data_IF_303273647377
#
_entry.id   IF_303273647377
#
_cell.length_a   1.000
_cell.length_b   1.000
_cell.length_c   1.000
_cell.angle_alpha   90.00
_cell.angle_beta   90.00
_cell.angle_gamma   90.00
#
_symmetry.space_group_name_H-M   'P 1'
#
loop_
_entity.id
_entity.type
_entity.pdbx_description
1 polymer ?
#
# COMPACT_ATOMS: atom_id res chain seq x y z
N UNK A 1 -25.67 -15.87 9.13
CA UNK A 1 -24.60 -14.80 10.12
C UNK A 1 -23.90 -13.75 9.13
N UNK A 2 -23.96 -12.62 8.97
CA UNK A 2 -23.63 -11.80 8.16
C UNK A 2 -22.27 -11.06 8.82
N UNK A 3 -21.56 -11.97 9.00
CA UNK A 3 -19.81 -11.42 9.82
C UNK A 3 -19.89 -10.01 9.55
N UNK A 4 -19.70 -9.38 10.70
CA UNK A 4 -19.34 -7.93 10.55
C UNK A 4 -18.19 -7.43 10.00
N UNK A 5 -18.38 -6.76 8.76
CA UNK A 5 -17.07 -6.05 7.63
C UNK A 5 -16.80 -5.69 9.15
N UNK A 6 -15.12 -6.01 9.77
CA UNK A 6 -14.12 -4.91 9.71
C UNK A 6 -13.54 -4.23 9.26
N UNK A 7 -14.35 -3.18 9.09
CA UNK A 7 -13.09 -2.07 8.06
C UNK A 7 -12.31 -1.62 8.87
N UNK A 8 -10.87 -2.52 8.39
CA UNK A 8 -9.48 -2.05 8.63
C UNK A 8 -8.84 -1.03 7.77
N UNK A 9 -8.19 0.19 8.42
CA UNK A 9 -7.69 0.97 7.50
C UNK A 9 -6.53 0.94 7.13
N UNK A 10 -5.60 1.54 6.50
CA UNK A 10 -4.25 1.85 6.39
C UNK A 10 -3.42 2.50 7.87
N UNK A 11 -4.34 3.57 8.40
CA UNK A 11 -4.46 3.98 9.97
C UNK A 11 -3.72 3.02 10.63
N UNK A 12 -4.55 1.94 10.74
CA UNK A 12 -4.30 0.95 11.73
C UNK A 12 -3.02 -0.09 11.58
N UNK A 13 -2.69 -0.20 10.45
CA UNK A 13 -1.30 -0.71 10.01
C UNK A 13 0.22 -0.31 10.80
N UNK A 14 0.64 -1.21 11.18
CA UNK A 14 1.66 -0.57 12.18
C UNK A 14 3.27 -0.04 10.98
N UNK A 15 3.67 0.73 11.38
CA UNK A 15 5.16 0.42 10.64
C UNK A 15 5.75 -0.48 10.50
N UNK A 16 6.11 -1.11 9.74
CA UNK A 16 7.03 -2.27 9.05
C UNK A 16 5.82 -2.95 8.77
N UNK A 17 4.42 -3.10 9.12
CA UNK A 17 3.37 -3.36 8.53
C UNK A 17 3.60 -4.09 7.20
N UNK A 18 3.19 -5.21 6.71
CA UNK A 18 3.16 -5.62 5.27
C UNK A 18 2.02 -5.77 4.74
N UNK A 19 1.66 -5.20 3.58
CA UNK A 19 0.22 -5.56 2.85
C UNK A 19 0.44 -5.98 1.16
N UNK A 20 -0.39 -6.54 0.67
CA UNK A 20 -0.50 -6.99 -0.94
C UNK A 20 -1.16 -5.55 -1.34
N UNK A 21 -0.51 -5.41 -2.51
CA UNK A 21 -1.30 -4.09 -3.36
C UNK A 21 -1.34 -4.64 -4.76
N UNK A 22 -2.43 -4.38 -5.71
CA UNK A 22 -2.66 -4.68 -6.81
C UNK A 22 -2.13 -3.65 -7.75
N UNK A 23 -0.94 -3.99 -8.20
CA UNK A 23 -0.89 -3.41 -9.56
C UNK A 23 -1.73 -3.43 -10.86
N UNK A 24 -1.35 -2.78 -12.07
CA UNK A 24 -2.10 -2.58 -13.27
C UNK A 24 -1.95 -4.25 -13.65
N UNK A 25 -0.80 -4.69 -13.63
CA UNK A 25 -0.11 -5.88 -14.49
C UNK A 25 -0.17 -7.61 -13.35
N UNK A 26 0.51 -7.03 -12.30
CA UNK A 26 0.65 -7.96 -11.51
C UNK A 26 0.41 -7.47 -9.53
N UNK A 27 0.03 -8.18 -8.30
CA UNK A 27 0.13 -8.33 -7.07
C UNK A 27 1.43 -7.75 -7.03
N UNK A 28 1.59 -7.30 -5.55
CA UNK A 28 3.18 -6.71 -5.36
C UNK A 28 2.90 -6.94 -4.01
N UNK A 29 3.79 -7.03 -2.96
CA UNK A 29 4.71 -7.09 -1.22
C UNK A 29 4.59 -5.26 -1.15
N UNK A 30 3.97 -4.72 -0.71
CA UNK A 30 4.54 -3.31 0.20
C UNK A 30 4.45 -3.41 1.74
N UNK A 31 4.93 -2.60 2.28
CA UNK A 31 5.45 -2.35 3.34
C UNK A 31 5.31 -0.60 3.96
N UNK A 32 4.53 -0.32 4.97
CA UNK A 32 4.30 0.93 5.80
C UNK A 32 5.95 1.33 6.06
N UNK A 33 6.20 2.48 5.44
CA UNK A 33 7.41 2.62 5.69
C UNK A 33 7.58 4.50 6.11
N UNK A 34 6.61 4.98 5.96
CA UNK A 34 6.19 5.82 7.34
C UNK A 34 4.75 6.48 7.57
N UNK A 35 4.31 6.77 8.57
CA UNK A 35 3.19 7.15 8.93
C UNK A 35 2.96 8.73 9.82
N UNK A 36 2.45 9.56 8.51
CA UNK A 36 2.13 11.37 9.21
C UNK A 36 0.83 11.23 9.20
N UNK A 37 0.36 12.24 9.67
CA UNK A 37 -1.27 12.48 10.29
C UNK A 37 -2.23 12.38 8.80
N UNK A 38 -1.63 13.08 7.66
CA UNK A 38 -2.70 12.90 6.76
C UNK A 38 -2.39 12.42 5.52
N UNK A 39 -0.99 11.17 5.37
CA UNK A 39 -0.75 10.58 4.94
C UNK A 39 0.23 9.46 5.38
N UNK A 40 -0.13 7.94 4.73
CA UNK A 40 0.58 6.59 4.53
C UNK A 40 1.78 6.59 3.65
N UNK A 41 3.21 6.18 3.73
CA UNK A 41 3.67 5.88 2.30
C UNK A 41 4.34 4.06 2.13
N UNK A 42 3.85 3.99 2.02
CA UNK A 42 4.30 2.34 0.95
C UNK A 42 5.54 2.44 0.65
N UNK A 43 6.60 1.72 0.99
CA UNK A 43 8.10 1.01 0.06
C UNK A 43 7.04 -0.35 -0.73
N UNK A 44 6.57 0.14 -2.25
CA UNK A 44 6.47 -1.39 -2.81
C UNK A 44 7.64 -2.05 -3.73
N UNK A 45 7.86 -3.45 -3.15
CA UNK A 45 8.84 -3.93 -4.50
C UNK A 45 8.44 -4.67 -5.52
N UNK A 46 8.95 -3.77 -6.57
CA UNK A 46 8.80 -4.44 -8.25
C UNK A 46 9.71 -5.86 -8.29
N UNK A 47 8.99 -6.77 -8.96
CA UNK A 47 9.95 -8.00 -9.32
C UNK A 47 11.14 -7.93 -9.98
N UNK A 48 11.07 -6.64 -11.08
CA UNK A 48 12.18 -5.86 -11.63
C UNK A 48 13.32 -5.20 -11.18
N UNK A 49 13.40 -5.36 -9.68
CA UNK A 49 14.77 -5.04 -8.98
C UNK A 49 14.14 -3.76 -8.79
N UNK A 50 13.30 -3.14 -8.76
CA UNK A 50 12.68 -1.47 -8.19
C UNK A 50 11.89 -1.31 -7.34
N UNK A 51 12.09 -0.29 -6.55
CA UNK A 51 11.27 -0.13 -5.44
C UNK A 51 10.76 1.05 -5.41
N UNK A 52 9.41 1.28 -5.17
CA UNK A 52 8.64 2.57 -5.20
C UNK A 52 7.86 2.94 -4.12
N UNK A 53 7.45 4.27 -4.03
CA UNK A 53 7.21 4.50 -3.11
C UNK A 53 5.57 5.28 -3.60
N UNK A 54 4.57 4.68 -2.46
CA UNK A 54 2.97 4.88 -2.81
C UNK A 54 2.91 5.51 -1.46
N UNK A 55 2.20 6.70 -1.76
CA UNK A 55 1.24 7.49 -0.88
C UNK A 55 0.08 7.49 -0.55
N UNK A 56 -1.20 6.89 0.65
CA UNK A 56 -2.45 7.08 0.37
C UNK A 56 -2.78 7.07 1.60
N UNK A 57 -3.70 7.83 1.88
CA UNK A 57 -4.71 8.56 2.87
C UNK A 57 -4.45 7.44 4.14
N UNK A 58 -4.39 7.54 5.26
CA UNK A 58 -4.80 7.08 6.42
C UNK A 58 -5.86 6.17 6.68
N UNK A 59 -7.16 6.86 5.81
CA UNK A 59 -8.57 6.11 5.85
C UNK A 59 -8.16 4.95 4.12
N UNK A 60 -7.49 4.90 3.47
CA UNK A 60 -7.85 3.79 2.25
C UNK A 60 -7.98 2.73 3.00
N UNK A 61 -8.92 1.77 2.99
CA UNK A 61 -9.35 0.56 3.25
C UNK A 61 -8.41 -1.04 3.12
N UNK A 62 -8.78 -1.31 3.88
CA UNK A 62 -7.79 -2.65 3.85
C UNK A 62 -8.45 -4.04 4.37
N UNK A 63 -8.61 -5.09 3.01
CA UNK A 63 -9.80 -5.85 3.00
C UNK A 63 -8.55 -7.14 3.16
N UNK A 64 -9.28 -8.07 4.25
CA UNK A 64 -8.09 -9.39 4.89
C UNK A 64 -8.45 -10.76 3.70
N UNK A 65 -7.75 -11.30 3.47
CA UNK A 65 -7.86 -12.47 2.98
C UNK A 65 -7.32 -13.91 3.47
N UNK A 66 -8.20 -14.56 4.96
CA UNK A 66 -7.52 -14.78 5.70
C UNK A 66 -6.62 -13.90 6.56
N UNK A 67 -5.45 -14.04 6.59
CA UNK A 67 -4.62 -13.23 7.41
C UNK A 67 -3.42 -12.25 6.53
N UNK A 68 -3.90 -12.00 5.27
CA UNK A 68 -3.15 -11.57 4.56
C UNK A 68 -3.62 -10.25 4.28
N UNK A 69 -3.76 -9.14 4.44
CA UNK A 69 -4.07 -7.75 4.21
C UNK A 69 -3.84 -7.22 3.20
N UNK A 70 -5.02 -6.72 2.08
CA UNK A 70 -4.62 -6.41 0.94
C UNK A 70 -5.40 -5.11 0.42
N UNK A 71 -4.27 -3.74 0.24
CA UNK A 71 -4.91 -2.47 -0.34
C UNK A 71 -5.76 -2.72 -1.45
N UNK A 72 -7.37 -2.28 -0.77
CA UNK A 72 -8.39 -2.12 -1.75
C UNK A 72 -7.77 -0.70 -3.40
N UNK A 73 -7.70 -1.85 -4.61
CA UNK A 73 -7.42 -0.89 -6.04
C UNK A 73 -8.01 -0.40 -5.97
N UNK A 74 -7.73 1.38 -6.16
CA UNK A 74 -8.53 2.25 -6.96
C UNK A 74 -8.19 2.76 -8.12
N UNK A 75 -9.00 1.88 -9.40
CA UNK A 75 -9.27 1.77 -10.64
C UNK A 75 -7.94 2.64 -11.67
N UNK A 76 -7.61 4.34 -11.03
CA UNK A 76 -7.08 5.23 -11.24
C UNK A 76 -5.88 5.31 -10.85
N UNK A 77 -4.79 4.43 -10.71
CA UNK A 77 -3.29 4.92 -9.81
C UNK A 77 -3.10 5.01 -10.74
N UNK A 78 -2.40 6.33 -10.82
CA UNK A 78 -1.48 6.89 -11.92
C UNK A 78 0.13 6.86 -11.72
N UNK A 79 0.26 5.94 -12.33
CA UNK A 79 1.87 5.18 -12.11
C UNK A 79 2.89 6.60 -11.75
N UNK A 80 3.08 7.53 -12.57
CA UNK A 80 3.64 8.82 -12.87
C UNK A 80 3.54 9.45 -11.23
N UNK A 81 2.17 9.78 -10.81
CA UNK A 81 2.28 10.70 -9.62
C UNK A 81 2.89 9.67 -8.04
N UNK A 82 2.76 8.58 -8.40
CA UNK A 82 3.01 7.36 -7.28
C UNK A 82 4.40 7.13 -7.71
N UNK A 83 5.57 7.85 -9.00
CA UNK A 83 6.83 7.42 -9.08
C UNK A 83 7.75 8.46 -8.45
N UNK A 84 8.36 7.76 -7.02
CA UNK A 84 9.46 8.67 -6.72
C UNK A 84 10.50 8.28 -7.52
N UNK A 85 11.06 9.20 -7.85
CA UNK A 85 12.35 9.62 -8.64
C UNK A 85 13.22 9.09 -7.39
N UNK A 86 13.96 7.69 -7.63
CA UNK A 86 15.02 7.06 -7.14
C UNK A 86 15.84 8.14 -6.38
N UNK A 87 16.20 8.33 -5.36
CA UNK A 87 17.27 9.21 -5.23
C UNK A 87 18.20 9.23 -5.57
N UNK A 88 18.76 10.07 -5.91
CA UNK A 88 20.05 10.05 -7.64
C UNK A 88 21.22 9.73 -6.38
N UNK A 89 21.24 10.25 -4.82
CA UNK A 89 22.44 10.44 -4.35
C UNK A 89 22.65 9.00 -3.58
N UNK A 90 21.94 7.58 -4.12
CA UNK A 90 22.80 6.36 -3.77
C UNK A 90 23.33 5.59 -5.28
#
# INVERSE_FOLDING_TARGET
>A
MESAETHITLREMPLGGRLLIRSRTDWRVAVVSRIIEDRITLSVSSPKGRNYRLRRLPESEIFFDGTIPFLVFEADENWRENFAFYDSRW
#
